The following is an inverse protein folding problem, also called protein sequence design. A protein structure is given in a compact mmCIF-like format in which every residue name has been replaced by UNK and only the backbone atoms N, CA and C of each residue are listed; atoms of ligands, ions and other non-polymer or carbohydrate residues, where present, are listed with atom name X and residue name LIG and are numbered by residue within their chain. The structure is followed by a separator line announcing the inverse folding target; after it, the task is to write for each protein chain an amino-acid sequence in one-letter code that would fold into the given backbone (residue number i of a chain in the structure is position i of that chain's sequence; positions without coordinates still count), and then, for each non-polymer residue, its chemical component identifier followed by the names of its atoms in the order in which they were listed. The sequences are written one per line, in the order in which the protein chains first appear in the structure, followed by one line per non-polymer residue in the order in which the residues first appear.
data_IF_654695815485
#
_entry.id   IF_654695815485
#
_cell.length_a   1.000
_cell.length_b   1.000
_cell.length_c   1.000
_cell.angle_alpha   90.00
_cell.angle_beta   90.00
_cell.angle_gamma   90.00
#
_symmetry.space_group_name_H-M   'P 1'
#
loop_
_entity.id
_entity.type
_entity.pdbx_description
1 polymer ?
#
# COMPACT_ATOMS: atom_id res chain seq x y z
N UNK A 1 15.93 6.31 9.28
CA UNK A 1 15.70 5.35 9.87
C UNK A 1 14.85 4.58 9.86
N UNK A 2 13.29 5.01 9.87
CA UNK A 2 12.28 4.96 9.64
C UNK A 2 11.88 4.03 8.81
N UNK A 3 11.55 4.78 7.63
CA UNK A 3 11.74 4.40 6.22
C UNK A 3 11.47 3.17 5.73
N UNK A 4 12.63 2.34 6.65
CA UNK A 4 13.22 0.83 5.86
C UNK A 4 12.06 -0.05 6.80
N UNK A 5 11.69 0.67 7.56
CA UNK A 5 10.61 -0.69 8.61
C UNK A 5 9.68 -1.13 7.72
N UNK A 6 8.95 0.00 7.18
CA UNK A 6 7.39 -0.37 6.42
C UNK A 6 7.90 -1.86 5.33
N UNK A 7 8.97 -1.36 4.87
CA UNK A 7 9.29 -2.50 3.47
C UNK A 7 9.48 -3.65 4.25
N UNK A 8 10.68 -3.79 5.18
CA UNK A 8 10.38 -4.85 6.29
C UNK A 8 9.45 -5.59 6.67
N UNK A 9 8.27 -4.74 7.38
CA UNK A 9 6.97 -5.07 7.26
C UNK A 9 6.13 -5.95 6.70
N UNK A 10 6.21 -5.72 5.57
CA UNK A 10 5.65 -6.23 4.47
C UNK A 10 6.12 -7.84 3.78
N UNK A 11 7.65 -8.08 4.56
CA UNK A 11 8.25 -9.00 3.46
C UNK A 11 8.86 -10.54 3.89
N UNK A 12 8.08 -10.93 5.15
CA UNK A 12 8.24 -12.28 5.38
C UNK A 12 6.87 -13.14 5.75
N UNK A 13 7.03 -13.94 4.64
CA UNK A 13 5.72 -15.44 4.29
C UNK A 13 5.47 -16.06 2.77
N UNK A 14 6.15 -17.30 2.92
CA UNK A 14 5.99 -17.97 2.42
C UNK A 14 6.93 -17.86 0.99
N UNK A 15 7.88 -19.26 1.03
CA UNK A 15 8.80 -19.35 0.22
C UNK A 15 8.59 -19.53 -1.47
N UNK A 16 7.54 -19.17 -2.24
CA UNK A 16 6.94 -18.90 -3.06
C UNK A 16 7.25 -17.96 -3.88
N UNK A 17 6.94 -16.76 -3.06
CA UNK A 17 6.56 -15.27 -3.53
C UNK A 17 7.82 -14.24 -3.80
N UNK A 18 9.32 -14.95 -3.12
CA UNK A 18 9.97 -13.62 -2.66
C UNK A 18 10.61 -13.15 -4.26
N UNK A 19 10.62 -13.67 -5.05
CA UNK A 19 11.28 -13.40 -6.22
C UNK A 19 10.53 -12.35 -7.01
N UNK A 20 9.28 -12.23 -7.18
CA UNK A 20 8.04 -11.40 -7.73
C UNK A 20 8.47 -9.99 -7.02
N UNK A 21 8.15 -10.11 -5.68
CA UNK A 21 8.55 -8.80 -4.56
C UNK A 21 9.84 -8.03 -5.05
N UNK A 22 10.95 -9.11 -4.99
CA UNK A 22 12.17 -8.69 -5.52
C UNK A 22 12.51 -8.11 -6.84
N UNK A 23 11.92 -8.03 -7.61
CA UNK A 23 11.62 -7.72 -8.94
C UNK A 23 11.06 -6.53 -8.63
N UNK A 24 9.77 -6.34 -8.14
CA UNK A 24 9.06 -5.09 -8.24
C UNK A 24 10.16 -4.04 -7.31
N UNK A 25 10.37 -4.82 -5.93
CA UNK A 25 10.87 -3.80 -5.41
C UNK A 25 11.88 -2.75 -5.85
N UNK A 26 12.90 -3.32 -6.47
CA UNK A 26 13.77 -2.95 -7.41
C UNK A 26 13.00 -1.47 -8.51
N UNK A 27 11.93 -1.97 -8.38
CA UNK A 27 10.94 -0.39 -9.30
C UNK A 27 10.19 0.34 -8.41
N UNK A 28 10.51 -0.31 -7.12
CA UNK A 28 10.02 0.35 -6.25
C UNK A 28 11.10 1.29 -5.36
N UNK A 29 12.52 0.98 -5.39
CA UNK A 29 13.26 1.64 -5.43
C UNK A 29 13.58 3.56 -6.27
N UNK A 30 13.70 2.57 -8.13
CA UNK A 30 13.74 3.31 -8.71
C UNK A 30 12.76 4.69 -8.61
N UNK A 31 11.37 4.37 -8.49
CA UNK A 31 10.36 5.03 -8.21
C UNK A 31 10.44 6.17 -7.18
N UNK A 32 11.07 5.49 -5.88
CA UNK A 32 11.25 6.41 -4.66
C UNK A 32 12.16 7.07 -4.92
N UNK A 33 12.97 7.87 -5.49
CA UNK A 33 13.74 8.94 -6.27
C UNK A 33 12.86 9.78 -7.03
N UNK A 34 11.92 9.44 -7.93
CA UNK A 34 11.33 10.33 -8.86
C UNK A 34 10.41 10.62 -8.04
N UNK A 35 9.82 9.99 -6.85
CA UNK A 35 8.67 10.18 -6.00
C UNK A 35 9.47 11.80 -5.00
N UNK A 36 10.28 11.56 -4.60
CA UNK A 36 10.74 12.66 -3.68
C UNK A 36 10.91 14.32 -4.33
N UNK A 37 11.56 14.18 -6.11
CA UNK A 37 11.03 15.33 -6.80
C UNK A 37 9.87 15.79 -6.84
N UNK A 38 8.96 14.45 -7.80
CA UNK A 38 7.72 14.72 -7.54
C UNK A 38 7.23 15.54 -6.50
N UNK A 39 6.99 15.10 -5.25
CA UNK A 39 6.66 15.57 -3.80
C UNK A 39 7.53 17.23 -4.00
N UNK A 40 8.53 17.66 -4.03
CA UNK A 40 8.97 18.14 -3.94
C UNK A 40 8.43 19.77 -5.62
N UNK A 41 7.67 19.54 -6.50
CA UNK A 41 7.43 19.69 -7.19
C UNK A 41 5.67 19.93 -7.01
N UNK A 42 5.25 19.11 -6.55
CA UNK A 42 3.90 19.09 -5.97
C UNK A 42 3.77 20.36 -4.75
N UNK A 43 4.76 20.38 -3.65
CA UNK A 43 4.86 21.15 -2.89
C UNK A 43 5.16 22.27 -3.39
N UNK A 44 5.80 22.71 -4.23
CA UNK A 44 6.21 24.18 -5.12
C UNK A 44 4.86 24.48 -5.85
N UNK A 45 3.79 23.48 -5.99
CA UNK A 45 2.32 23.60 -6.78
C UNK A 45 1.30 24.25 -5.79
N UNK A 46 1.20 24.18 -4.37
CA UNK A 46 0.26 23.99 -3.29
C UNK A 46 -0.63 23.32 -3.46
N UNK A 47 0.32 21.48 -4.04
CA UNK A 47 -0.46 20.69 -4.37
C UNK A 47 0.10 19.82 -2.67
N UNK A 48 -1.18 19.19 -2.17
CA UNK A 48 -1.37 18.32 -0.88
C UNK A 48 -0.63 16.83 -1.23
N UNK A 49 0.32 16.04 -0.46
CA UNK A 49 0.14 14.77 -0.85
C UNK A 49 0.25 14.14 0.84
N UNK A 50 -0.24 12.57 1.05
CA UNK A 50 0.15 12.15 1.91
C UNK A 50 1.63 11.80 2.09
N UNK A 51 1.93 11.72 3.66
CA UNK A 51 3.78 11.57 4.01
C UNK A 51 4.20 10.29 3.66
N UNK A 52 3.79 9.78 3.22
CA UNK A 52 4.13 8.35 3.23
C UNK A 52 3.39 7.57 2.18
N UNK A 53 4.19 6.89 1.32
CA UNK A 53 3.52 5.89 0.01
C UNK A 53 4.15 4.41 0.27
N UNK A 54 3.16 3.35 -0.03
CA UNK A 54 3.35 1.86 -0.13
C UNK A 54 2.65 1.28 -1.06
N UNK A 55 2.53 -0.14 -1.22
CA UNK A 55 1.98 -0.90 -2.06
C UNK A 55 2.54 -1.36 -3.34
N UNK A 56 3.56 -0.35 -3.66
CA UNK A 56 4.02 -0.87 -5.21
C UNK A 56 4.45 -2.51 -5.31
N UNK A 57 5.41 -2.35 -4.29
CA UNK A 57 6.08 -3.65 -4.33
C UNK A 57 5.66 -5.20 -4.59
N UNK A 58 4.37 -4.68 -3.68
CA UNK A 58 3.10 -6.09 -3.20
C UNK A 58 2.11 -5.54 -4.12
N UNK A 59 2.38 -5.33 -5.40
CA UNK A 59 1.24 -5.59 -6.26
C UNK A 59 0.98 -6.74 -6.61
N UNK A 60 -0.52 -7.12 -6.43
CA UNK A 60 -0.90 -8.55 -6.50
C UNK A 60 0.01 -9.17 -5.57
N UNK A 61 0.94 -8.78 -5.13
CA UNK A 61 0.92 -9.78 -3.61
C UNK A 61 0.39 -9.45 -2.19
N UNK A 62 -0.61 -8.85 -1.57
CA UNK A 62 -0.86 -8.53 -0.70
C UNK A 62 -1.15 -9.71 0.31
N UNK A 63 -0.62 -9.45 1.37
CA UNK A 63 -0.89 -10.58 2.33
C UNK A 63 -1.73 -10.33 3.51
N UNK A 64 -2.26 -11.01 3.94
CA UNK A 64 -3.45 -10.63 4.69
C UNK A 64 -1.83 -10.36 6.55
N UNK A 65 -1.03 -11.15 7.02
CA UNK A 65 0.11 -11.05 7.21
C UNK A 65 1.09 -9.68 6.69
N UNK A 66 0.76 -9.58 5.84
CA UNK A 66 1.61 -8.12 5.34
C UNK A 66 0.63 -7.19 5.64
N UNK A 67 -0.72 -7.36 5.64
CA UNK A 67 -1.51 -5.68 6.21
C UNK A 67 -1.12 -5.32 7.73
N UNK A 68 -1.01 -6.79 8.24
CA UNK A 68 -1.17 -7.16 10.15
C UNK A 68 0.31 -6.20 10.32
N UNK A 69 1.09 -6.43 9.72
CA UNK A 69 2.48 -5.77 10.15
C UNK A 69 2.95 -4.23 9.85
N UNK A 70 2.32 -3.79 8.37
CA UNK A 70 1.99 -2.06 7.82
C UNK A 70 1.71 -1.92 8.99
N UNK A 71 0.43 -2.19 9.56
CA UNK A 71 -0.56 -1.25 10.28
C UNK A 71 0.17 -1.20 11.70
N UNK A 72 0.58 -2.13 11.77
CA UNK A 72 1.73 -1.96 13.54
C UNK A 72 2.96 -1.44 13.32
N UNK A 73 3.44 -0.96 12.01
CA UNK A 73 4.57 -0.27 12.17
C UNK A 73 4.33 1.14 11.57
N UNK A 74 2.97 1.38 11.28
CA UNK A 74 2.53 3.36 10.43
C UNK A 74 3.50 4.22 11.15
N UNK A 75 4.48 4.71 10.60
CA UNK A 75 5.05 6.51 11.37
C UNK A 75 3.93 7.30 11.37
N UNK A 76 4.02 8.12 12.44
CA UNK A 76 3.03 9.59 12.53
C UNK A 76 3.00 10.05 11.08
N UNK A 77 1.65 10.54 11.18
CA UNK A 77 1.11 11.58 9.49
C UNK A 77 0.31 10.30 8.50
N UNK A 78 0.44 10.93 7.31
CA UNK A 78 -0.29 10.08 6.78
C UNK A 78 0.44 9.16 5.49
N UNK A 79 -0.45 7.95 5.38
CA UNK A 79 0.12 6.78 4.83
C UNK A 79 -0.63 6.03 3.57
N UNK A 80 -0.75 6.33 2.29
CA UNK A 80 -1.71 5.85 1.76
C UNK A 80 -1.27 4.55 1.15
N UNK A 81 -1.87 3.56 1.39
CA UNK A 81 -1.51 2.28 0.70
C UNK A 81 -2.28 2.27 -0.56
N UNK A 82 -1.06 2.09 -1.53
CA UNK A 82 -2.02 1.58 -2.69
C UNK A 82 -2.15 0.12 -3.06
N UNK A 83 -3.65 -0.10 -3.15
CA UNK A 83 -4.52 -1.62 -3.55
C UNK A 83 -5.22 -1.65 -5.02
N UNK A 84 -5.87 -2.67 -5.23
CA UNK A 84 -6.75 -3.05 -6.25
C UNK A 84 -7.87 -4.18 -5.80
N UNK A 85 -8.47 -3.67 -4.65
CA UNK A 85 -9.76 -4.46 -4.45
C UNK A 85 -11.11 -4.54 -4.99
N UNK A 86 -11.14 -5.96 -5.69
CA UNK A 86 -12.35 -6.40 -6.27
C UNK A 86 -13.05 -7.62 -6.99
N UNK A 87 -13.56 -7.66 -7.24
CA UNK A 87 -14.49 -9.21 -7.58
C UNK A 87 -13.95 -9.65 -8.58
N UNK A 88 -13.47 -10.82 -8.89
CA UNK A 88 -12.65 -11.93 -9.64
C UNK A 88 -14.05 -12.46 -10.18
N UNK A 89 -14.66 -11.02 -11.28
CA UNK A 89 -15.94 -11.86 -11.73
C UNK A 89 -15.24 -11.76 -13.44
N UNK A 90 -16.42 -12.57 -14.41
CA UNK A 90 -16.15 -13.11 -16.00
C UNK A 90 -15.82 -11.02 -16.56
N UNK A 91 -15.80 -10.31 -16.03
CA UNK A 91 -15.95 -8.81 -17.18
C UNK A 91 -14.24 -8.90 -16.50
N UNK A 92 -14.06 -8.70 -15.50
CA UNK A 92 -12.32 -8.86 -14.72
C UNK A 92 -11.43 -10.06 -15.39
N UNK A 93 -12.11 -10.72 -15.61
CA UNK A 93 -11.62 -12.06 -17.01
C UNK A 93 -10.96 -11.69 -17.48
N UNK A 94 -11.90 -11.06 -18.64
CA UNK A 94 -12.04 -10.53 -20.06
C UNK A 94 -10.49 -9.34 -20.07
N UNK A 95 -10.09 -8.98 -18.86
CA UNK A 95 -9.11 -7.92 -19.26
C UNK A 95 -7.71 -8.32 -19.06
N UNK A 96 -6.61 -7.82 -19.97
CA UNK A 96 -5.41 -7.85 -20.21
C UNK A 96 -4.68 -8.05 -18.70
N UNK A 97 -5.65 -7.74 -17.34
CA UNK A 97 -4.61 -7.29 -16.28
C UNK A 97 -3.78 -8.80 -15.74
N UNK A 98 -2.55 -8.51 -15.55
CA UNK A 98 -2.34 -9.67 -14.22
C UNK A 98 -2.86 -10.21 -12.74
N UNK A 99 -3.79 -9.16 -12.49
CA UNK A 99 -4.10 -8.64 -11.12
C UNK A 99 -5.68 -8.93 -10.85
N UNK A 100 -5.75 -9.81 -11.90
CA UNK A 100 -7.10 -11.14 -12.08
C UNK A 100 -7.26 -11.41 -10.48
N UNK A 101 -6.83 -12.04 -10.00
CA UNK A 101 -7.54 -13.21 -8.77
C UNK A 101 -6.38 -12.21 -7.52
N UNK A 102 -5.87 -11.27 -7.92
CA UNK A 102 -4.98 -11.07 -6.48
C UNK A 102 -6.51 -10.09 -6.19
N UNK A 103 -6.99 -9.36 -7.02
CA UNK A 103 -8.02 -8.55 -6.20
C UNK A 103 -9.06 -8.79 -5.73
N UNK A 104 -9.75 -10.04 -5.93
CA UNK A 104 -11.04 -10.39 -4.75
C UNK A 104 -9.99 -11.31 -3.50
N UNK A 105 -8.49 -11.10 -3.45
CA UNK A 105 -7.79 -11.76 -2.31
C UNK A 105 -7.29 -10.25 -1.21
N UNK A 106 -7.24 -9.47 -2.25
CA UNK A 106 -6.99 -7.71 -2.07
C UNK A 106 -8.32 -7.59 -1.02
N UNK A 107 -9.75 -7.19 -1.52
CA UNK A 107 -10.80 -7.33 -1.36
C UNK A 107 -11.12 -7.83 -0.08
N UNK A 108 -11.51 -9.41 -0.07
CA UNK A 108 -10.94 -10.57 1.44
C UNK A 108 -10.58 -9.88 2.79
N UNK A 109 -9.27 -8.96 2.79
CA UNK A 109 -8.33 -8.80 3.35
C UNK A 109 -8.57 -7.10 3.65
N UNK A 110 -9.12 -6.33 3.03
CA UNK A 110 -9.25 -5.32 3.50
C UNK A 110 -10.71 -4.87 3.95
N UNK A 111 -11.53 -6.07 4.02
CA UNK A 111 -13.05 -6.04 4.35
C UNK A 111 -12.79 -6.78 5.82
N UNK A 112 -11.72 -7.92 6.41
CA UNK A 112 -11.56 -8.21 7.20
C UNK A 112 -11.80 -7.67 8.59
N UNK A 113 -13.07 -8.46 9.66
CA UNK A 113 -13.28 -7.41 10.66
C UNK A 113 -11.85 -7.41 11.26
N UNK A 114 -10.98 -8.46 11.72
CA UNK A 114 -9.69 -8.69 12.32
C UNK A 114 -8.59 -7.41 11.86
N UNK A 115 -9.20 -6.89 10.32
CA UNK A 115 -8.04 -5.86 10.21
C UNK A 115 -8.99 -4.37 10.52
N UNK A 116 -9.91 -4.80 10.19
CA UNK A 116 -10.73 -3.09 11.10
C UNK A 116 -10.53 -3.21 12.32
N UNK A 117 -10.53 -4.33 13.02
CA UNK A 117 -10.11 -4.49 14.24
C UNK A 117 -8.82 -3.84 14.75
N UNK A 118 -7.91 -4.04 13.69
CA UNK A 118 -6.74 -3.91 14.12
C UNK A 118 -6.30 -2.06 14.20
N UNK A 119 -6.97 -1.68 12.97
CA UNK A 119 -6.81 -0.34 12.30
C UNK A 119 -7.48 0.45 13.59
N UNK A 120 -8.76 0.19 14.58
CA UNK A 120 -8.82 0.65 15.44
C UNK A 120 -8.36 0.75 16.61
N UNK A 121 -7.89 -0.17 17.11
CA UNK A 121 -6.98 -0.79 18.33
C UNK A 121 -5.50 -0.09 17.97
N UNK A 122 -5.12 0.01 17.23
CA UNK A 122 -4.04 0.78 16.76
C UNK A 122 -3.81 2.52 16.76
N UNK A 123 -5.51 3.29 17.46
CA UNK A 123 -5.79 4.71 16.78
C UNK A 123 -5.11 4.92 15.34
N UNK A 124 -5.80 4.32 14.06
CA UNK A 124 -5.42 4.68 13.26
C UNK A 124 -6.85 5.18 12.41
N UNK A 125 -6.61 6.21 12.27
CA UNK A 125 -8.02 7.06 11.24
C UNK A 125 -7.91 6.97 9.95
N UNK A 126 -8.93 6.66 8.85
CA UNK A 126 -9.40 5.90 7.86
C UNK A 126 -9.63 7.58 7.50
N UNK A 127 -9.05 7.96 6.64
CA UNK A 127 -9.25 9.57 5.89
C UNK A 127 -9.31 9.62 4.50
N UNK A 128 -9.33 10.15 3.88
CA UNK A 128 -10.08 10.43 2.25
C UNK A 128 -8.75 11.74 2.11
N UNK A 129 -8.49 12.25 1.03
CA UNK A 129 -7.85 12.99 0.46
C UNK A 129 -7.88 14.31 0.64
N UNK A 130 -9.16 15.18 1.41
CA UNK A 130 -9.77 16.22 1.45
C UNK A 130 -9.07 16.45 3.28
N UNK A 131 -9.03 15.58 3.94
CA UNK A 131 -8.26 15.52 5.37
C UNK A 131 -6.85 15.66 5.15
N UNK A 132 -5.56 15.44 4.04
CA UNK A 132 -4.80 15.59 3.52
C UNK A 132 -4.67 17.17 3.17
N UNK A 133 -5.41 18.42 2.59
CA UNK A 133 -5.68 19.30 2.05
C UNK A 133 -5.84 20.33 3.50
N UNK A 134 -6.11 19.71 4.66
CA UNK A 134 -6.51 20.71 5.58
C UNK A 134 -5.32 20.73 6.30
N UNK A 135 -4.21 20.35 6.78
CA UNK A 135 -3.17 20.43 7.35
C UNK A 135 -1.91 21.10 6.36
N UNK A 136 -2.35 21.70 5.36
CA UNK A 136 -1.05 22.41 4.42
C UNK A 136 -1.25 24.09 4.69
#
# INVERSE_FOLDING_TARGET
LEESSLRAALSFGAKQHAGVVMKQGVRARGLKLLARDAREQAGRAGISTADFFCGIAQTGELTREGVTRLLRSLPEGTTELMCHPGYADETLGKTATRLQASRQTELEILTDTKIRNLVASQGIRLIDYGFVTQEA
#
